data_IF_935430611409
#
_entry.id   IF_935430611409
#
_cell.length_a   1.000
_cell.length_b   1.000
_cell.length_c   1.000
_cell.angle_alpha   90.00
_cell.angle_beta   90.00
_cell.angle_gamma   90.00
#
_symmetry.space_group_name_H-M   'P 1'
#
loop_
_entity.id
_entity.type
_entity.pdbx_description
1 polymer ?
#
# COMPACT_ATOMS: atom_id res chain seq x y z
N UNK A 1 -23.24 2.08 17.49
CA UNK A 1 -21.97 3.22 17.32
C UNK A 1 -20.70 2.72 17.05
N UNK A 2 -20.07 1.71 17.95
CA UNK A 2 -19.29 1.36 17.34
C UNK A 2 -18.74 1.21 16.19
N UNK A 3 -19.43 -0.06 15.22
CA UNK A 3 -19.76 -0.56 13.82
C UNK A 3 -19.66 0.71 13.21
N UNK A 4 -20.28 1.97 13.05
CA UNK A 4 -19.89 2.94 12.18
C UNK A 4 -19.26 3.80 12.43
N UNK A 5 -18.26 4.01 13.79
CA UNK A 5 -16.90 4.18 13.83
C UNK A 5 -15.38 4.14 13.34
N UNK A 6 -15.87 2.57 12.91
CA UNK A 6 -15.02 1.66 12.41
C UNK A 6 -15.21 1.78 11.20
N UNK A 7 -16.23 2.18 10.49
CA UNK A 7 -16.50 1.84 9.20
C UNK A 7 -16.18 3.21 8.82
N UNK A 8 -16.37 4.40 9.36
CA UNK A 8 -15.69 5.94 9.51
C UNK A 8 -14.15 5.74 9.16
N UNK A 9 -13.21 5.03 10.21
CA UNK A 9 -12.03 5.18 10.23
C UNK A 9 -11.61 4.71 8.50
N UNK A 10 -12.18 3.21 8.58
CA UNK A 10 -11.73 2.52 7.01
C UNK A 10 -11.53 3.69 6.00
N UNK A 11 -12.74 4.47 5.77
CA UNK A 11 -13.44 5.33 4.78
C UNK A 11 -12.27 6.48 4.95
N UNK A 12 -11.94 6.33 6.00
CA UNK A 12 -10.68 8.20 6.00
C UNK A 12 -9.48 7.75 5.58
N UNK A 13 -9.32 6.43 6.14
CA UNK A 13 -7.80 5.64 5.86
C UNK A 13 -7.79 5.62 4.60
N UNK A 14 -8.79 4.86 3.94
CA UNK A 14 -9.42 4.58 2.04
C UNK A 14 -8.83 5.86 1.49
N UNK A 15 -9.61 6.72 1.55
CA UNK A 15 -9.85 8.17 0.81
C UNK A 15 -8.14 9.23 0.88
N UNK A 16 -7.65 8.93 2.05
CA UNK A 16 -6.83 9.29 2.50
C UNK A 16 -5.03 8.88 1.56
N UNK A 17 -5.20 7.71 1.46
CA UNK A 17 -4.53 6.80 0.36
C UNK A 17 -4.35 7.40 -0.59
N UNK A 18 -6.04 7.38 -1.49
CA UNK A 18 -5.98 8.06 -2.70
C UNK A 18 -5.45 9.15 -2.90
N UNK A 19 -6.03 10.09 -2.02
CA UNK A 19 -5.64 11.73 -2.24
C UNK A 19 -4.04 11.63 -2.11
N UNK A 20 -3.48 11.02 -1.03
CA UNK A 20 -2.13 11.17 -1.25
C UNK A 20 -0.90 10.42 -2.39
N UNK A 21 -1.98 9.78 -3.41
CA UNK A 21 -1.28 9.26 -4.46
C UNK A 21 -1.40 10.39 -5.66
N UNK A 22 -2.39 10.85 -5.81
CA UNK A 22 -2.92 11.82 -6.87
C UNK A 22 -1.70 13.14 -6.32
N UNK A 23 -1.29 13.46 -5.38
CA UNK A 23 -0.97 14.61 -4.69
C UNK A 23 1.03 14.53 -5.83
N UNK A 24 1.67 15.11 -6.20
CA UNK A 24 3.25 15.13 -5.86
C UNK A 24 3.85 14.43 -4.84
N UNK A 25 4.45 13.48 -5.18
CA UNK A 25 5.57 12.27 -4.57
C UNK A 25 6.89 11.83 -4.96
N UNK A 26 7.45 11.74 -4.24
CA UNK A 26 8.72 10.97 -5.00
C UNK A 26 8.23 9.65 -5.34
N UNK A 27 8.98 9.20 -6.25
CA UNK A 27 8.46 7.76 -7.12
C UNK A 27 8.61 7.03 -6.30
N UNK A 28 7.56 6.04 -6.21
CA UNK A 28 7.46 5.25 -5.46
C UNK A 28 7.09 5.44 -4.22
N UNK A 29 6.75 6.53 -3.54
CA UNK A 29 6.38 6.93 -2.27
C UNK A 29 5.02 7.16 -1.95
N UNK A 30 4.50 5.72 -2.22
CA UNK A 30 3.00 6.18 -2.38
C UNK A 30 2.78 4.97 -1.20
N UNK A 31 1.17 5.32 -0.96
CA UNK A 31 0.04 4.80 0.26
C UNK A 31 -0.45 3.75 -0.18
N UNK A 32 -0.24 3.08 -1.41
CA UNK A 32 -0.70 2.10 -1.50
C UNK A 32 -0.19 0.26 -1.23
N UNK A 33 1.06 0.49 -1.03
CA UNK A 33 1.65 -0.96 -0.03
C UNK A 33 1.36 -1.11 1.25
N UNK A 34 1.10 0.38 1.90
CA UNK A 34 0.07 -0.07 3.26
C UNK A 34 -1.08 -0.27 3.35
N UNK A 35 -1.32 0.78 2.43
CA UNK A 35 -2.84 0.14 2.60
C UNK A 35 -3.40 -1.11 2.23
N UNK A 36 -2.84 -1.92 1.22
CA UNK A 36 -2.56 -3.15 1.02
C UNK A 36 -2.51 -4.20 1.97
N UNK A 37 -1.42 -3.98 2.60
CA UNK A 37 -1.13 -4.83 3.82
C UNK A 37 -2.32 -4.64 4.98
N UNK A 38 -3.06 -3.42 4.88
CA UNK A 38 -3.89 -3.03 6.13
C UNK A 38 -5.19 -3.48 5.86
N UNK A 39 -6.26 -3.47 4.44
CA UNK A 39 -6.97 -3.93 3.69
C UNK A 39 -6.76 -5.62 4.25
N UNK A 40 -5.67 -6.50 3.64
CA UNK A 40 -5.53 -7.73 4.09
C UNK A 40 -5.60 -8.27 5.34
N UNK A 41 -5.52 -7.12 6.63
CA UNK A 41 -5.39 -7.84 7.80
C UNK A 41 -6.75 -7.58 8.69
N UNK A 42 -7.50 -6.33 8.04
CA UNK A 42 -8.51 -5.62 8.54
C UNK A 42 -9.97 -6.52 7.73
N UNK A 43 -10.09 -6.83 6.83
CA UNK A 43 -10.91 -7.11 5.94
C UNK A 43 -11.17 -8.58 5.70
N UNK A 44 -12.16 -8.95 5.27
CA UNK A 44 -12.45 -10.77 4.50
C UNK A 44 -11.41 -10.42 3.17
N UNK A 45 -11.40 -11.61 2.91
CA UNK A 45 -10.00 -11.85 1.91
C UNK A 45 -10.50 -11.05 0.43
N UNK A 46 -11.79 -10.81 0.07
CA UNK A 46 -12.80 -10.46 -1.55
C UNK A 46 -12.73 -8.67 -1.02
N UNK A 47 -12.91 -8.30 0.11
CA UNK A 47 -12.84 -7.15 0.23
C UNK A 47 -11.25 -6.82 0.22
N UNK A 48 -10.92 -7.04 0.95
CA UNK A 48 -9.26 -7.21 1.28
C UNK A 48 -8.64 -6.82 -0.14
N UNK A 49 -8.58 -7.19 -0.92
CA UNK A 49 -8.16 -7.77 -2.58
C UNK A 49 -8.96 -6.37 -3.02
N UNK A 50 -10.34 -6.37 -3.08
CA UNK A 50 -10.86 -4.77 -3.82
C UNK A 50 -10.16 -3.66 -3.58
N UNK A 51 -9.98 -2.96 -2.10
CA UNK A 51 -9.66 -1.56 -1.90
C UNK A 51 -8.18 -1.17 -2.57
N UNK A 52 -7.35 -2.19 -2.62
CA UNK A 52 -5.68 -1.77 -3.03
C UNK A 52 -6.48 -1.85 -4.95
N UNK A 53 -6.46 -2.74 -5.18
CA UNK A 53 -7.17 -2.39 -6.45
C UNK A 53 -7.94 -1.45 -7.69
N UNK A 54 -9.13 -0.88 -6.29
CA UNK A 54 -9.86 -0.38 -7.07
C UNK A 54 -8.95 1.22 -6.63
N UNK A 55 -8.51 1.24 -5.37
CA UNK A 55 -7.61 2.69 -5.21
C UNK A 55 -6.69 2.88 -6.10
N UNK A 56 -5.92 1.93 -6.62
CA UNK A 56 -5.24 1.96 -8.21
C UNK A 56 -5.92 2.19 -9.34
N UNK A 57 -6.95 1.44 -9.93
CA UNK A 57 -7.97 1.89 -10.80
C UNK A 57 -8.24 3.43 -10.77
N UNK A 58 -8.87 3.78 -9.69
CA UNK A 58 -9.47 5.17 -9.58
C UNK A 58 -8.09 6.37 -10.15
N UNK A 59 -7.04 5.81 -9.36
CA UNK A 59 -5.95 6.99 -9.46
C UNK A 59 -5.42 6.68 -11.07
N UNK A 60 -5.21 5.31 -11.73
CA UNK A 60 -4.68 5.10 -12.73
C UNK A 60 -5.73 6.00 -13.85
N UNK A 61 -6.67 6.51 -14.13
CA UNK A 61 -7.66 7.04 -14.48
C UNK A 61 -6.81 8.20 -15.03
N UNK A 62 -6.34 8.72 -13.89
CA UNK A 62 -5.90 10.30 -13.65
C UNK A 62 -4.61 10.03 -14.48
N UNK A 63 -3.67 9.17 -13.70
CA UNK A 63 -1.71 9.03 -14.40
C UNK A 63 -1.71 8.49 -15.26
N UNK A 64 -2.35 7.86 -16.11
CA UNK A 64 -2.00 7.38 -17.32
C UNK A 64 -2.02 5.61 -17.12
N UNK A 65 -2.69 5.05 -18.61
CA UNK A 65 -2.17 3.76 -17.74
C UNK A 65 -0.58 3.19 -18.84
N UNK A 66 -0.10 2.06 -18.47
CA UNK A 66 1.44 2.10 -19.13
C UNK A 66 1.20 0.32 -18.88
N UNK A 67 2.27 -0.33 -20.05
CA UNK A 67 2.68 -1.34 -19.86
C UNK A 67 2.87 -2.58 -18.83
N UNK A 68 3.53 -1.85 -18.51
CA UNK A 68 3.94 -2.56 -16.31
C UNK A 68 2.64 -2.43 -15.64
N UNK A 69 1.64 -1.84 -15.92
CA UNK A 69 0.65 -2.03 -14.88
C UNK A 69 0.04 -3.55 -14.16
N UNK A 70 0.60 -4.51 -15.15
CA UNK A 70 -0.32 -5.67 -14.63
C UNK A 70 0.58 -6.75 -13.63
N UNK A 71 1.92 -5.78 -13.71
CA UNK A 71 2.89 -6.39 -12.70
C UNK A 71 2.48 -5.74 -11.06
N UNK A 72 2.56 -4.05 -11.68
CA UNK A 72 1.81 -3.54 -10.27
C UNK A 72 0.76 -3.95 -9.60
N UNK A 73 -0.64 -3.88 -10.05
CA UNK A 73 -1.38 -4.49 -9.51
C UNK A 73 -1.48 -6.10 -9.14
N UNK A 74 -0.21 -7.13 -9.85
CA UNK A 74 -0.06 -8.20 -8.54
C UNK A 74 0.56 -8.29 -8.06
N UNK A 75 1.33 -7.55 -7.48
CA UNK A 75 2.42 -7.21 -6.99
C UNK A 75 1.55 -6.52 -5.43
N UNK A 76 -0.08 -5.66 -5.69
CA UNK A 76 -0.59 -5.27 -4.46
C UNK A 76 -1.88 -6.35 -4.13
N UNK A 77 -1.89 -7.30 -5.09
CA UNK A 77 -2.43 -8.37 -4.85
C UNK A 77 -2.08 -9.54 -4.03
N UNK A 78 -0.67 -9.88 -4.29
CA UNK A 78 0.09 -10.48 -3.22
C UNK A 78 0.24 -9.84 -2.27
N UNK A 79 0.37 -8.72 -1.59
CA UNK A 79 0.61 -7.65 -1.07
C UNK A 79 -0.28 -7.36 0.35
N UNK A 80 -1.80 -7.85 -0.38
CA UNK A 80 -2.70 -7.73 0.46
C UNK A 80 -3.08 -9.31 0.86
N UNK A 81 -2.36 -9.78 0.49
CA UNK A 81 -2.30 -11.71 1.06
C UNK A 81 -1.50 -11.72 2.14
N UNK A 82 -0.57 -11.02 1.95
CA UNK A 82 0.40 -10.71 2.76
C UNK A 82 -0.33 -10.46 4.00
N UNK A 83 -0.97 -8.92 3.74
CA UNK A 83 -1.68 -8.50 4.98
C UNK A 83 -2.22 -9.20 6.07
N UNK A 84 -3.27 -10.08 5.24
CA UNK A 84 -3.91 -11.42 5.86
C UNK A 84 -3.06 -12.02 6.85
N UNK A 85 -1.82 -12.09 6.65
CA UNK A 85 -1.09 -13.52 7.49
C UNK A 85 -0.84 -12.33 8.96
N UNK A 86 -0.82 -11.58 8.97
CA UNK A 86 -0.91 -10.39 9.95
C UNK A 86 -1.78 -11.17 11.09
N UNK A 87 -1.45 -11.79 11.93
CA UNK A 87 -2.25 -12.56 12.76
C UNK A 87 -1.99 -11.57 14.42
N UNK A 88 -1.06 -11.29 14.74
CA UNK A 88 -0.24 -10.54 15.79
C UNK A 88 -0.38 -9.19 15.81
N UNK A 89 -1.07 -7.97 16.95
CA UNK A 89 -0.81 -6.90 16.79
C UNK A 89 0.42 -6.34 17.28
N UNK A 90 1.45 -6.98 16.89
CA UNK A 90 3.19 -6.64 17.46
C UNK A 90 3.68 -5.81 16.13
N UNK A 91 4.57 -4.89 16.62
CA UNK A 91 4.87 -3.55 15.55
C UNK A 91 5.89 -5.20 14.71
N UNK A 92 6.39 -5.68 15.73
CA UNK A 92 7.55 -6.69 14.31
C UNK A 92 6.84 -7.62 13.45
N UNK A 93 5.75 -7.87 13.60
CA UNK A 93 4.86 -8.39 12.21
C UNK A 93 4.47 -7.64 11.26
N UNK A 94 4.23 -6.22 11.07
CA UNK A 94 3.83 -5.52 11.11
C UNK A 94 5.13 -4.73 9.89
N UNK A 95 6.43 -4.95 10.63
CA UNK A 95 8.04 -4.28 10.08
C UNK A 95 8.43 -5.58 9.10
N UNK A 96 8.16 -6.71 9.59
CA UNK A 96 8.40 -8.35 8.38
C UNK A 96 7.60 -8.02 7.11
N UNK A 97 6.16 -7.90 7.54
CA UNK A 97 5.09 -7.45 5.99
C UNK A 97 5.68 -6.61 5.39
N UNK A 98 5.90 -5.45 5.50
CA UNK A 98 5.91 -4.28 5.12
C UNK A 98 7.42 -4.00 4.68
N UNK A 99 8.86 -4.74 4.64
CA UNK A 99 9.67 -5.52 4.53
C UNK A 99 9.62 -6.25 3.31
N UNK A 100 8.96 -7.70 3.77
CA UNK A 100 8.56 -9.02 2.53
C UNK A 100 8.01 -8.00 1.24
N UNK A 101 6.78 -7.14 1.61
CA UNK A 101 6.41 -6.68 0.74
C UNK A 101 6.86 -5.27 0.00
N UNK A 102 7.73 -5.01 0.35
CA UNK A 102 8.41 -3.96 -0.62
C UNK A 102 9.80 -4.82 -1.38
N UNK A 103 10.34 -5.52 -0.70
CA UNK A 103 11.19 -6.47 -1.47
C UNK A 103 10.40 -7.28 -2.80
N UNK A 104 8.86 -8.06 -2.48
CA UNK A 104 8.23 -8.40 -3.44
C UNK A 104 7.75 -7.76 -4.79
N UNK A 105 7.12 -5.79 -4.16
CA UNK A 105 7.24 -5.18 -5.17
C UNK A 105 8.40 -5.03 -6.52
N UNK A 106 9.56 -4.04 -5.88
CA UNK A 106 10.64 -4.40 -6.02
C UNK A 106 10.90 -5.51 -7.16
N UNK A 107 11.05 -6.44 -7.05
CA UNK A 107 11.23 -7.65 -7.85
C UNK A 107 10.15 -7.47 -8.91
N UNK A 108 9.04 -8.25 -8.47
CA UNK A 108 7.79 -8.37 -9.71
C UNK A 108 7.64 -6.60 -10.89
N UNK A 109 7.95 -5.89 -10.29
CA UNK A 109 7.67 -4.41 -10.92
C UNK A 109 8.60 -4.37 -11.98
N UNK A 110 9.79 -4.26 -11.41
CA UNK A 110 11.26 -4.03 -11.97
C UNK A 110 11.64 -5.39 -13.02
N UNK A 111 11.08 -6.52 -12.52
CA UNK A 111 10.86 -7.79 -13.88
C UNK A 111 9.91 -7.28 -14.71
N UNK A 112 9.09 -6.80 -14.66
CA UNK A 112 8.10 -6.02 -15.33
C UNK A 112 8.46 -5.20 -16.15
N UNK A 113 9.29 -4.06 -15.30
CA UNK A 113 9.98 -2.88 -16.93
C UNK A 113 10.94 -3.81 -17.72
N UNK A 114 11.72 -4.73 -17.58
CA UNK A 114 12.60 -5.82 -18.27
C UNK A 114 11.84 -6.48 -19.12
N UNK A 115 10.74 -7.15 -18.98
CA UNK A 115 9.99 -8.24 -19.66
C UNK A 115 8.86 -7.15 -20.75
N UNK A 116 8.84 -5.76 -20.04
CA UNK A 116 7.79 -5.30 -21.39
C UNK A 116 8.16 -3.90 -22.00
N UNK A 117 9.43 -3.25 -21.30
CA UNK A 117 9.84 -2.23 -22.01
C UNK A 117 10.99 -2.88 -23.17
N UNK A 118 12.17 -1.67 -23.78
CA UNK A 118 12.46 -1.78 -24.49
C UNK A 118 14.13 -1.36 -24.21
N UNK A 119 14.22 -0.86 -22.99
CA UNK A 119 15.02 -0.37 -22.47
C UNK A 119 16.37 -1.41 -21.81
N UNK A 120 16.20 -2.28 -21.57
CA UNK A 120 17.29 -3.16 -21.40
C UNK A 120 16.99 -4.86 -22.07
N UNK A 121 18.25 -5.19 -22.43
CA UNK A 121 18.43 -6.41 -23.11
C UNK A 121 17.57 -7.85 -22.03
N UNK A 122 16.92 -8.10 -23.78
CA UNK A 122 16.25 -9.32 -22.98
C UNK A 122 16.85 -10.42 -22.92
N UNK A 123 18.14 -10.81 -21.90
CA UNK A 123 18.60 -11.46 -21.40
C UNK A 123 19.16 -11.24 -19.96
N UNK A 124 19.94 -12.17 -18.91
CA UNK A 124 19.79 -12.12 -17.97
C UNK A 124 20.81 -10.79 -17.53
N UNK A 125 21.32 -10.60 -18.16
CA UNK A 125 22.13 -8.89 -18.13
C UNK A 125 21.37 -7.80 -17.68
N UNK A 126 20.23 -7.78 -18.80
CA UNK A 126 19.38 -6.61 -18.98
C UNK A 126 18.29 -6.87 -17.55
N UNK A 127 18.41 -8.17 -17.33
CA UNK A 127 17.61 -8.34 -16.13
C UNK A 127 17.88 -8.01 -14.84
N UNK A 128 19.12 -7.79 -14.74
CA UNK A 128 20.13 -7.26 -13.52
C UNK A 128 20.16 -5.96 -13.15
N UNK A 129 20.35 -5.50 -14.45
CA UNK A 129 20.90 -4.14 -15.08
C UNK A 129 19.19 -3.27 -14.59
N UNK A 130 17.81 -3.82 -14.81
CA UNK A 130 16.53 -3.66 -14.81
C UNK A 130 16.72 -3.65 -13.08
N UNK A 131 17.19 -4.31 -12.45
CA UNK A 131 16.88 -4.20 -11.28
C UNK A 131 18.32 -3.30 -10.10
N UNK A 132 19.42 -3.29 -10.89
CA UNK A 132 20.33 -2.61 -10.20
C UNK A 132 19.49 -0.67 -10.63
N UNK A 133 19.33 -0.27 -11.67
CA UNK A 133 19.07 1.01 -11.42
C UNK A 133 17.49 0.95 -11.01
N UNK A 134 16.90 -0.06 -10.59
CA UNK A 134 15.81 0.28 -9.51
C UNK A 134 15.69 0.55 -8.63
N UNK A 135 17.25 0.02 -8.06
CA UNK A 135 17.59 0.74 -6.37
C UNK A 135 17.09 1.78 -5.32
N UNK A 136 17.63 2.92 -6.44
CA UNK A 136 17.01 4.06 -6.15
C UNK A 136 15.52 4.00 -5.72
N UNK A 137 14.89 3.73 -6.50
CA UNK A 137 13.38 3.38 -6.51
C UNK A 137 12.57 2.26 -5.39
N UNK A 138 13.70 1.13 -4.80
CA UNK A 138 13.36 0.69 -4.15
C UNK A 138 13.68 0.94 -2.56
N UNK A 139 14.99 2.03 -2.35
CA UNK A 139 14.69 2.85 -0.80
C UNK A 139 13.35 3.45 -1.01
N UNK A 140 12.99 4.37 -1.83
CA UNK A 140 11.28 5.21 -1.67
C UNK A 140 10.62 4.03 -1.45
N UNK A 141 10.20 2.85 -1.92
CA UNK A 141 9.34 1.79 -1.94
C UNK A 141 9.10 1.56 -0.08
N UNK A 142 10.37 1.00 0.04
CA UNK A 142 10.49 0.69 1.55
C UNK A 142 10.44 1.50 2.83
N UNK A 143 10.77 2.93 2.61
CA UNK A 143 10.23 4.04 3.20
C UNK A 143 8.68 4.29 3.57
N UNK A 144 8.09 4.37 2.45
CA UNK A 144 6.86 4.27 2.00
C UNK A 144 6.16 3.20 2.52
N UNK A 145 6.38 1.82 2.48
CA UNK A 145 5.60 0.54 2.92
C UNK A 145 5.58 1.04 4.45
N UNK A 146 7.08 1.10 4.63
CA UNK A 146 7.42 0.87 6.54
C UNK A 146 6.33 2.08 6.80
N UNK A 147 6.24 3.38 6.01
CA UNK A 147 5.85 4.67 6.75
C UNK A 147 4.15 4.44 6.66
N UNK A 148 3.26 4.24 5.70
CA UNK A 148 2.47 4.22 5.55
C UNK A 148 1.67 2.94 6.24
N UNK A 149 2.18 1.67 6.32
CA UNK A 149 1.32 0.80 6.97
C UNK A 149 1.54 0.87 8.63
N UNK A 150 2.30 1.39 8.84
CA UNK A 150 2.44 2.08 10.43
C UNK A 150 1.21 2.93 10.56
N UNK A 151 1.70 3.94 9.92
CA UNK A 151 0.35 4.68 10.09
C UNK A 151 -1.04 5.15 9.83
N UNK A 152 -1.64 3.75 8.99
CA UNK A 152 -2.41 3.20 8.72
C UNK A 152 -3.29 1.98 10.35
N UNK A 153 -1.97 1.16 10.65
CA UNK A 153 -1.96 0.10 11.46
C UNK A 153 -2.51 0.93 12.80
N UNK A 154 -1.29 1.60 12.98
CA UNK A 154 -1.81 2.55 14.27
C UNK A 154 -2.26 3.86 14.26
N UNK A 155 -2.71 4.43 13.25
CA UNK A 155 -3.94 5.75 13.01
C UNK A 155 -5.40 4.81 13.11
N UNK A 156 -5.37 3.87 12.70
CA UNK A 156 -6.82 3.07 13.00
C UNK A 156 -7.07 3.09 14.37
N UNK A 157 -6.33 2.34 14.71
CA UNK A 157 -6.11 2.51 16.53
C UNK A 157 -6.80 3.01 17.33
N UNK A 158 -5.99 4.38 16.42
CA UNK A 158 -6.16 5.61 17.49
C UNK A 158 -6.95 6.13 17.48
N UNK A 159 -8.17 6.28 16.26
CA UNK A 159 -9.51 6.60 15.64
C UNK A 159 -10.60 6.10 16.45
N UNK A 160 -9.72 4.08 15.56
CA UNK A 160 -11.19 3.32 16.90
C UNK A 160 -11.44 3.66 18.14
N UNK A 161 -10.64 4.38 19.00
CA UNK A 161 -10.11 4.34 20.74
C UNK A 161 -10.71 5.62 21.17
N UNK A 162 -11.17 6.73 20.30
CA UNK A 162 -11.66 7.73 20.08
C UNK A 162 -12.98 8.06 20.48
N UNK A 163 -13.41 8.52 21.77
CA UNK A 163 -14.99 8.56 22.19
C UNK A 163 -15.10 9.74 21.94
N UNK A 164 -15.60 9.31 20.65
CA UNK A 164 -16.16 11.07 20.27
C UNK A 164 -17.10 11.95 21.08
N UNK A 165 -18.22 10.89 21.48
CA UNK A 165 -19.20 11.34 22.41
C UNK A 165 -18.07 12.09 23.61
N UNK A 166 -17.50 12.08 24.36
CA UNK A 166 -16.37 12.48 25.51
C UNK A 166 -15.73 13.40 25.07
N UNK A 167 -15.73 13.67 23.64
CA UNK A 167 -14.13 14.57 23.02
C UNK A 167 -15.69 15.91 22.64
N UNK A 168 -16.72 15.74 22.10
CA UNK A 168 -17.86 16.60 21.60
C UNK A 168 -18.04 17.23 23.04
N UNK A 169 -18.41 16.42 24.28
CA UNK A 169 -19.08 16.87 25.18
C UNK A 169 -17.56 17.79 26.19
N UNK A 170 -16.43 17.72 25.54
CA UNK A 170 -14.97 18.57 26.25
C UNK A 170 -15.33 19.81 25.66
N UNK A 171 -16.19 20.26 24.18
CA UNK A 171 -15.87 21.17 23.11
C UNK A 171 -17.20 22.32 23.22
N UNK A 172 -17.83 21.50 24.27
CA UNK A 172 -19.14 22.25 24.17
C UNK A 172 -20.16 22.25 23.54
N UNK A 173 -20.01 21.87 22.26
CA UNK A 173 -20.75 21.49 21.26
C UNK A 173 -22.03 20.38 21.51
#
# INVERSE_FOLDING_TARGET
>A
MKKIQTLISYTVIILLAVFARLTPHAPNFAPIGGLALFSGSHFKKKIALLIPITAMFLSDIFLGFHKTIPFVYLSFIIIALIGGLIKTNKWQSLLKASLVSSILFFLITNFGVWATGTMYQKNLSGLMQSYVMGLPFFRNTLLSDLFYSFSFFYGYRFLSNINFKRLLARLNI
#
